data_IF_462433291216
#
_entry.id   IF_462433291216
#
_cell.length_a   1.000
_cell.length_b   1.000
_cell.length_c   1.000
_cell.angle_alpha   90.00
_cell.angle_beta   90.00
_cell.angle_gamma   90.00
#
_symmetry.space_group_name_H-M   'P 1'
#
loop_
_entity.id
_entity.type
_entity.pdbx_description
1 polymer ?
#
# COMPACT_ATOMS: atom_id res chain seq x y z
N UNK A 1 -6.68 15.30 4.45
CA UNK A 1 -5.58 16.13 4.20
C UNK A 1 -4.79 15.61 2.76
N UNK A 2 -3.79 16.72 2.54
CA UNK A 2 -3.07 16.29 0.36
C UNK A 2 -1.53 16.40 1.01
N UNK A 3 -0.74 15.83 1.10
CA UNK A 3 0.97 15.60 0.75
C UNK A 3 0.99 16.25 -0.84
N UNK A 4 1.37 16.96 -1.36
CA UNK A 4 2.24 17.04 -2.81
C UNK A 4 3.60 17.77 -2.82
N UNK A 5 3.93 17.46 -4.20
CA UNK A 5 5.12 16.94 -4.43
C UNK A 5 5.41 18.76 -5.22
N UNK A 6 6.00 19.65 -4.82
CA UNK A 6 5.89 20.93 -5.70
C UNK A 6 6.98 21.33 -6.40
N UNK A 7 7.64 21.91 -7.68
CA UNK A 7 8.52 22.58 -8.18
C UNK A 7 8.63 23.87 -8.72
N UNK A 8 8.85 24.34 -7.03
CA UNK A 8 8.90 25.95 -7.53
C UNK A 8 9.38 26.88 -8.81
N UNK A 9 9.95 26.27 -9.07
CA UNK A 9 10.38 26.48 -10.71
C UNK A 9 9.89 27.15 -11.72
N UNK A 10 8.89 25.64 -12.03
CA UNK A 10 8.05 25.09 -12.85
C UNK A 10 6.83 26.19 -12.41
N UNK A 11 6.55 26.02 -10.97
CA UNK A 11 4.92 26.45 -10.51
C UNK A 11 3.86 25.37 -10.94
N UNK A 12 4.19 23.92 -10.52
CA UNK A 12 3.53 22.73 -11.58
C UNK A 12 4.16 21.72 -9.71
N UNK A 13 2.32 21.08 -10.14
CA UNK A 13 2.74 19.20 -9.19
C UNK A 13 3.10 18.50 -9.63
N UNK A 14 4.61 18.13 -9.08
CA UNK A 14 4.67 16.63 -10.29
C UNK A 14 4.41 15.57 -9.40
N UNK A 15 3.38 15.40 -8.47
CA UNK A 15 3.19 14.46 -7.70
C UNK A 15 2.03 14.56 -6.20
N UNK A 16 1.83 13.45 -6.07
CA UNK A 16 0.64 13.91 -4.14
C UNK A 16 -0.07 12.42 -4.00
N UNK A 17 -0.44 12.65 -2.77
CA UNK A 17 -1.43 11.55 -2.23
C UNK A 17 -1.99 11.68 -1.02
N UNK A 18 -3.72 11.86 -1.03
CA UNK A 18 -4.08 12.18 0.08
C UNK A 18 -4.05 11.46 0.90
N UNK A 19 -4.20 11.75 2.40
CA UNK A 19 -4.24 11.33 3.74
C UNK A 19 -5.45 11.82 4.83
N UNK A 20 -5.60 10.59 5.74
CA UNK A 20 -6.16 11.02 6.73
C UNK A 20 -5.88 10.39 8.02
N UNK A 21 -6.05 11.18 8.93
CA UNK A 21 -4.96 10.58 10.72
C UNK A 21 -6.37 9.92 10.60
N UNK A 22 -5.66 8.63 11.49
CA UNK A 22 -6.59 8.19 12.05
C UNK A 22 -7.66 8.48 13.47
N UNK A 23 -6.68 9.36 14.27
CA UNK A 23 -7.71 10.61 15.20
C UNK A 23 -8.45 11.66 14.46
N UNK A 24 -8.69 11.58 13.07
CA UNK A 24 -9.43 12.24 12.52
C UNK A 24 -10.54 11.69 11.93
N UNK A 25 -10.72 10.18 11.80
CA UNK A 25 -11.26 9.55 11.83
C UNK A 25 -12.99 9.60 12.20
N UNK A 26 -14.05 10.15 11.23
CA UNK A 26 -15.21 9.94 11.94
C UNK A 26 -15.76 8.52 11.85
N UNK A 27 -16.93 7.69 12.69
CA UNK A 27 -17.40 6.63 12.58
C UNK A 27 -19.23 7.07 12.49
N UNK A 28 -19.89 6.00 11.67
CA UNK A 28 -21.12 6.39 11.41
C UNK A 28 -22.34 5.90 12.14
N UNK A 29 -23.15 6.01 12.35
CA UNK A 29 -24.02 5.36 13.25
C UNK A 29 -24.04 3.93 14.20
N UNK A 30 -23.56 3.26 13.26
CA UNK A 30 -22.92 2.04 13.30
C UNK A 30 -21.72 1.44 14.25
N UNK A 31 -20.92 2.98 14.23
CA UNK A 31 -19.52 2.61 14.72
C UNK A 31 -18.84 1.89 13.98
N UNK A 32 -19.19 1.82 12.39
CA UNK A 32 -18.13 1.81 11.46
C UNK A 32 -16.93 3.01 10.66
N UNK A 33 -15.74 2.61 10.93
CA UNK A 33 -15.30 4.08 10.41
C UNK A 33 -15.22 4.38 8.73
N UNK A 34 -15.32 6.04 9.11
CA UNK A 34 -15.67 6.14 7.26
C UNK A 34 -14.01 6.61 6.79
N UNK A 35 -13.61 5.56 6.63
CA UNK A 35 -12.41 5.34 5.64
C UNK A 35 -12.86 5.44 3.80
N UNK A 36 -11.70 5.92 3.33
CA UNK A 36 -11.59 5.70 1.63
C UNK A 36 -12.12 4.36 1.39
N UNK A 37 -11.18 3.24 2.65
CA UNK A 37 -11.59 1.61 2.27
C UNK A 37 -12.52 1.25 3.19
N UNK A 38 -13.05 1.68 3.71
CA UNK A 38 -14.49 1.18 4.31
C UNK A 38 -15.38 0.39 3.72
N UNK A 39 -15.32 0.97 2.88
CA UNK A 39 -16.24 -0.33 1.48
C UNK A 39 -15.72 -1.54 1.14
N UNK A 40 -14.15 -1.74 1.26
CA UNK A 40 -13.82 -3.07 0.71
C UNK A 40 -13.26 -4.26 1.80
N UNK A 41 -12.55 -3.63 2.99
CA UNK A 41 -12.24 -4.17 4.26
C UNK A 41 -12.92 -4.20 5.66
N UNK A 42 -13.11 -5.33 6.16
CA UNK A 42 -13.27 -5.38 7.80
C UNK A 42 -12.45 -4.98 8.44
N UNK A 43 -12.50 -3.92 9.47
CA UNK A 43 -11.83 -3.67 10.62
C UNK A 43 -12.24 -4.68 12.01
N UNK A 44 -10.89 -5.25 12.44
CA UNK A 44 -11.60 -5.52 13.62
C UNK A 44 -11.14 -4.47 14.83
N UNK A 45 -12.30 -4.93 16.05
CA UNK A 45 -11.92 -4.02 17.27
C UNK A 45 -10.21 -3.46 17.53
N UNK A 46 -9.90 -4.75 17.69
CA UNK A 46 -8.33 -4.43 18.03
C UNK A 46 -7.40 -3.69 17.28
N UNK A 47 -8.19 -3.61 15.50
CA UNK A 47 -7.39 -2.26 14.55
C UNK A 47 -7.91 -1.18 14.91
N UNK A 48 -8.96 -1.12 15.38
CA UNK A 48 -10.15 0.37 15.88
C UNK A 48 -9.89 1.38 16.68
N UNK A 49 -9.37 0.08 17.81
CA UNK A 49 -9.12 0.54 19.16
C UNK A 49 -7.63 1.02 19.44
N UNK A 50 -6.51 0.23 18.97
CA UNK A 50 -5.04 0.01 19.17
C UNK A 50 -4.29 0.56 18.45
N UNK A 51 -4.92 0.45 17.27
CA UNK A 51 -3.76 0.70 15.58
C UNK A 51 -4.35 2.39 15.29
N UNK A 52 -5.49 1.89 14.44
CA UNK A 52 -6.35 3.10 14.36
C UNK A 52 -5.42 5.03 14.46
N UNK A 53 -5.92 4.98 16.02
CA UNK A 53 -5.31 6.30 16.74
C UNK A 53 -3.80 6.55 15.92
N UNK A 54 -3.03 5.75 15.86
CA UNK A 54 -1.75 5.83 15.64
C UNK A 54 -1.24 5.24 14.03
N UNK A 55 -2.26 5.08 13.35
CA UNK A 55 -2.23 5.13 11.67
C UNK A 55 -3.48 6.53 10.99
N UNK A 56 -1.92 6.27 9.67
CA UNK A 56 -2.33 7.43 8.68
C UNK A 56 -3.11 6.29 7.41
N UNK A 57 -4.29 6.72 7.13
CA UNK A 57 -4.40 6.33 5.63
C UNK A 57 -4.23 6.74 4.77
N UNK A 58 -3.63 6.40 3.84
CA UNK A 58 -2.56 6.93 2.51
C UNK A 58 -3.89 6.61 1.20
N UNK A 59 -4.02 7.42 0.25
CA UNK A 59 -4.93 6.78 -1.27
C UNK A 59 -4.38 8.38 -1.90
N UNK A 60 -5.20 7.67 -3.45
CA UNK A 60 -5.22 8.45 -4.53
C UNK A 60 -3.62 9.03 -4.46
N UNK A 61 -2.36 8.27 -4.53
CA UNK A 61 -1.34 8.70 -4.67
C UNK A 61 -1.42 8.73 -6.12
N UNK A 62 -0.28 9.88 -6.78
CA UNK A 62 -0.46 10.36 -8.26
C UNK A 62 1.08 10.57 -8.39
N UNK A 63 1.60 10.31 -9.98
CA UNK A 63 2.49 11.34 -10.10
C UNK A 63 2.07 11.54 -11.52
N UNK A 64 1.98 13.29 -11.88
CA UNK A 64 1.58 13.71 -13.13
C UNK A 64 2.45 13.06 -14.37
N UNK A 65 1.33 12.47 -15.03
CA UNK A 65 1.75 12.02 -16.28
C UNK A 65 2.94 12.35 -17.19
N UNK A 66 3.96 13.46 -17.44
CA UNK A 66 4.80 14.16 -17.71
C UNK A 66 5.99 13.19 -17.06
N UNK A 67 5.56 13.27 -15.53
CA UNK A 67 6.62 12.57 -15.05
C UNK A 67 6.57 11.36 -14.83
N UNK A 68 5.65 10.24 -15.55
CA UNK A 68 5.66 8.91 -15.25
C UNK A 68 6.55 8.29 -16.31
N UNK A 69 7.53 9.09 -16.98
CA UNK A 69 8.08 8.67 -18.40
C UNK A 69 8.88 6.92 -17.63
N UNK A 70 8.77 6.22 -18.57
CA UNK A 70 9.50 5.03 -18.50
C UNK A 70 10.80 4.84 -19.03
N UNK A 71 10.86 6.49 -19.75
CA UNK A 71 12.56 6.37 -20.35
C UNK A 71 12.91 6.91 -19.15
N UNK A 72 14.23 6.91 -18.99
CA UNK A 72 15.19 6.85 -17.92
C UNK A 72 15.78 8.48 -17.84
N UNK A 73 14.21 9.45 -17.61
CA UNK A 73 14.22 10.38 -17.43
C UNK A 73 14.37 10.92 -15.49
N UNK A 74 15.36 11.38 -15.25
CA UNK A 74 15.62 10.95 -14.04
C UNK A 74 14.00 11.73 -13.36
N UNK A 75 13.53 12.65 -13.61
CA UNK A 75 12.66 13.47 -13.39
C UNK A 75 11.52 12.85 -12.42
N UNK A 76 11.50 11.74 -13.43
CA UNK A 76 10.16 10.80 -12.48
C UNK A 76 10.30 9.59 -11.68
N UNK A 77 11.50 9.70 -11.28
CA UNK A 77 12.05 8.69 -10.53
C UNK A 77 12.44 9.83 -9.11
N UNK A 78 12.85 10.98 -9.18
CA UNK A 78 12.58 11.84 -8.42
C UNK A 78 11.31 12.64 -7.52
N UNK A 79 9.85 12.26 -8.52
CA UNK A 79 8.57 12.51 -8.08
C UNK A 79 8.50 11.21 -7.42
N UNK A 80 8.69 9.86 -7.71
CA UNK A 80 8.18 8.90 -6.91
C UNK A 80 9.10 8.75 -5.46
N UNK A 81 10.43 9.37 -5.41
CA UNK A 81 11.19 9.07 -4.49
C UNK A 81 10.99 10.71 -3.28
N UNK A 82 10.95 11.37 -3.62
CA UNK A 82 10.21 13.00 -2.68
C UNK A 82 8.57 12.07 -2.23
N UNK A 83 8.18 11.51 -2.75
CA UNK A 83 6.68 10.83 -2.55
C UNK A 83 6.80 10.52 -1.33
N UNK A 84 7.93 9.77 -0.85
CA UNK A 84 8.31 8.39 -0.21
C UNK A 84 9.04 9.41 1.00
N UNK A 85 9.64 10.16 0.88
CA UNK A 85 10.47 11.31 1.66
C UNK A 85 9.61 11.90 2.55
N UNK A 86 8.23 12.33 1.86
CA UNK A 86 7.34 13.04 2.27
C UNK A 86 6.55 12.63 3.27
N UNK A 87 6.79 10.63 3.00
CA UNK A 87 6.03 10.13 4.18
C UNK A 87 6.96 10.11 5.36
N UNK A 88 8.34 10.31 5.36
CA UNK A 88 9.07 9.98 5.82
C UNK A 88 8.91 11.25 6.85
N UNK A 89 8.77 12.29 6.05
CA UNK A 89 8.38 13.55 6.83
C UNK A 89 7.02 13.80 7.67
N UNK A 90 5.83 13.03 7.38
CA UNK A 90 4.89 12.69 8.30
C UNK A 90 4.96 12.28 9.60
N UNK A 91 6.04 11.18 9.61
CA UNK A 91 6.70 10.56 11.02
C UNK A 91 7.02 11.54 11.73
N UNK A 92 8.14 12.83 11.30
CA UNK A 92 8.50 13.78 11.96
C UNK A 92 7.37 14.59 12.34
N UNK A 93 6.61 15.06 11.41
CA UNK A 93 6.05 16.22 12.14
C UNK A 93 4.54 15.69 13.36
N UNK A 94 4.11 14.35 12.51
CA UNK A 94 3.57 13.40 13.75
C UNK A 94 3.65 12.21 14.31
N UNK A 95 4.87 12.71 15.84
CA UNK A 95 5.53 11.45 16.22
C UNK A 95 4.54 10.57 16.83
N UNK A 96 3.59 10.64 16.84
CA UNK A 96 2.61 9.39 17.61
C UNK A 96 2.24 8.62 16.36
N UNK A 97 2.64 9.00 14.99
CA UNK A 97 1.92 7.76 13.75
C UNK A 97 3.14 7.16 14.01
N UNK A 98 2.91 5.82 13.82
CA UNK A 98 3.25 4.13 13.87
C UNK A 98 3.14 3.26 12.93
N UNK A 99 2.20 3.63 11.99
CA UNK A 99 1.56 2.79 11.01
C UNK A 99 1.24 3.56 9.76
N UNK A 100 1.14 3.13 8.70
CA UNK A 100 0.45 3.70 7.22
C UNK A 100 -0.18 2.86 6.53
N UNK A 101 -1.88 3.06 6.03
CA UNK A 101 -2.49 1.77 5.80
C UNK A 101 -3.07 2.24 4.41
N UNK A 102 -2.98 1.66 3.42
CA UNK A 102 -3.23 1.93 2.11
C UNK A 102 -3.61 0.59 0.97
N UNK A 103 -4.40 0.87 -0.16
CA UNK A 103 -4.19 -0.20 -0.76
C UNK A 103 -3.73 0.21 -2.04
N UNK A 104 -3.29 -1.04 -2.58
CA UNK A 104 -2.64 -1.13 -4.34
C UNK A 104 -3.79 -1.73 -5.01
N UNK A 105 -4.07 -1.07 -6.15
CA UNK A 105 -4.80 -1.97 -7.06
C UNK A 105 -4.12 -2.81 -7.48
N UNK A 106 -4.71 -4.16 -8.03
CA UNK A 106 -4.08 -5.15 -9.07
C UNK A 106 -5.14 -5.29 -10.24
N UNK A 107 -5.02 -4.64 -11.52
CA UNK A 107 -5.83 -4.94 -12.68
C UNK A 107 -5.85 -6.52 -13.25
N UNK A 108 -7.20 -6.72 -13.09
CA UNK A 108 -7.83 -8.12 -13.82
C UNK A 108 -6.65 -7.97 -15.05
N UNK A 109 -6.24 -7.42 -15.95
CA UNK A 109 -5.52 -7.38 -17.04
C UNK A 109 -4.65 -7.61 -16.94
N UNK A 110 -3.30 -7.55 -15.42
CA UNK A 110 -2.17 -7.92 -15.11
C UNK A 110 -2.20 -9.92 -15.44
N UNK A 111 -0.93 -10.30 -15.66
CA UNK A 111 -0.51 -11.63 -15.99
C UNK A 111 -0.80 -12.34 -14.74
N UNK A 112 -2.02 -13.55 -14.67
CA UNK A 112 -2.18 -13.92 -13.40
C UNK A 112 -1.37 -14.35 -12.37
N UNK A 113 -0.43 -15.90 -13.09
CA UNK A 113 0.52 -16.34 -12.55
C UNK A 113 1.77 -15.20 -11.99
N UNK A 114 1.85 -14.26 -12.22
CA UNK A 114 2.98 -12.94 -11.88
C UNK A 114 2.10 -12.56 -11.10
N UNK A 115 0.71 -12.21 -10.97
CA UNK A 115 0.19 -11.66 -10.10
C UNK A 115 0.00 -12.89 -8.95
N UNK A 116 -0.33 -14.14 -8.77
CA UNK A 116 -0.78 -15.22 -8.11
C UNK A 116 0.87 -15.24 -7.32
N UNK A 117 1.60 -15.30 -7.74
CA UNK A 117 2.84 -15.01 -6.95
C UNK A 117 3.38 -14.13 -5.96
N UNK A 118 2.75 -13.02 -6.91
CA UNK A 118 3.14 -11.53 -5.26
C UNK A 118 2.13 -11.89 -4.51
N UNK A 119 1.08 -11.99 -4.58
CA UNK A 119 0.07 -12.34 -3.77
C UNK A 119 1.02 -13.60 -2.58
N UNK A 120 0.76 -15.19 -3.24
CA UNK A 120 1.62 -15.42 -2.33
C UNK A 120 3.21 -15.14 -1.90
N UNK A 121 3.60 -14.85 -2.47
CA UNK A 121 4.67 -13.84 -1.23
C UNK A 121 4.48 -13.12 -0.26
N UNK A 122 3.69 -12.38 -0.52
CA UNK A 122 2.84 -11.28 -0.05
C UNK A 122 2.23 -12.11 1.52
N UNK A 123 1.74 -13.33 1.24
CA UNK A 123 0.64 -13.88 2.51
C UNK A 123 1.61 -14.79 3.07
N UNK A 124 2.98 -15.04 2.51
CA UNK A 124 4.07 -15.79 2.93
C UNK A 124 4.75 -14.93 3.91
N UNK A 125 5.29 -13.97 3.78
CA UNK A 125 6.19 -13.48 4.44
C UNK A 125 5.90 -12.05 5.11
N UNK A 126 4.14 -12.20 5.04
CA UNK A 126 3.48 -10.73 5.55
C UNK A 126 1.88 -10.54 5.78
N UNK A 127 1.98 -12.17 6.33
CA UNK A 127 0.44 -12.36 6.57
C UNK A 127 0.09 -11.50 7.60
N UNK A 128 -1.10 -11.00 7.66
CA UNK A 128 -2.01 -10.32 9.19
C UNK A 128 -1.90 -11.05 9.71
N UNK A 129 -1.57 -11.35 10.93
CA UNK A 129 -1.76 -13.00 11.79
C UNK A 129 -2.91 -12.33 12.78
N UNK A 130 -2.91 -11.24 12.95
CA UNK A 130 -3.81 -10.66 14.07
C UNK A 130 -5.17 -10.46 13.48
N UNK A 131 -5.47 -10.39 11.77
CA UNK A 131 -7.08 -10.30 10.76
C UNK A 131 -7.11 -8.64 11.64
N UNK A 132 -6.13 -8.25 11.75
CA UNK A 132 -6.20 -6.40 11.97
C UNK A 132 -7.35 -5.89 10.86
N UNK A 133 -6.75 -6.34 9.77
CA UNK A 133 -7.84 -5.83 8.31
C UNK A 133 -8.19 -6.89 7.49
N UNK A 134 -8.82 -6.91 7.20
CA UNK A 134 -9.48 -8.24 6.41
C UNK A 134 -10.50 -7.99 5.15
N UNK A 135 -9.90 -8.32 3.97
CA UNK A 135 -11.11 -7.81 2.38
C UNK A 135 -12.13 -8.21 2.87
N UNK A 136 -13.30 -8.22 2.48
CA UNK A 136 -14.67 -8.29 2.35
C UNK A 136 -15.07 -9.01 1.21
N UNK A 137 -13.95 -9.20 0.15
CA UNK A 137 -13.60 -9.74 -1.02
C UNK A 137 -13.02 -10.46 -1.01
N UNK A 138 -12.36 -11.51 -0.55
CA UNK A 138 -10.95 -11.85 -0.51
C UNK A 138 -10.85 -12.48 -1.89
N UNK A 139 -9.31 -12.07 -2.94
CA UNK A 139 -8.61 -12.82 -3.98
C UNK A 139 -8.18 -14.00 -3.59
N UNK A 140 -8.91 -14.75 -4.78
CA UNK A 140 -8.56 -16.39 -4.90
C UNK A 140 -7.22 -16.39 -5.46
N UNK A 141 -6.27 -17.27 -5.19
CA UNK A 141 -5.29 -17.61 -6.06
C UNK A 141 -5.81 -18.28 -7.20
N UNK A 142 -5.28 -18.32 -8.44
CA UNK A 142 -5.93 -19.27 -9.70
C UNK A 142 -4.86 -20.17 -10.10
N UNK A 143 -3.36 -19.98 -9.24
CA UNK A 143 -2.44 -20.97 -10.06
C UNK A 143 -2.55 -21.92 -8.39
N UNK A 144 -1.68 -23.41 -8.62
CA UNK A 144 -1.90 -24.40 -8.11
C UNK A 144 -1.17 -23.88 -7.10
N UNK A 145 -1.56 -23.94 -5.43
CA UNK A 145 -0.94 -23.67 -4.19
C UNK A 145 0.40 -24.62 -4.29
N UNK A 146 0.34 -25.73 -4.46
CA UNK A 146 1.45 -26.70 -4.25
C UNK A 146 2.78 -26.44 -5.17
N UNK A 147 2.32 -25.74 -6.14
CA UNK A 147 3.60 -24.99 -7.48
C UNK A 147 4.24 -24.03 -7.03
N UNK A 148 3.13 -23.11 -5.96
CA UNK A 148 3.72 -22.19 -5.52
C UNK A 148 4.80 -22.01 -4.02
N UNK A 149 4.21 -23.18 -3.52
CA UNK A 149 5.00 -24.07 -1.57
C UNK A 149 6.10 -24.27 -2.42
N UNK A 150 6.05 -25.24 -3.93
CA UNK A 150 7.58 -25.60 -3.84
C UNK A 150 8.21 -24.79 -4.66
N UNK A 151 7.82 -23.58 -5.20
CA UNK A 151 8.40 -22.19 -5.95
C UNK A 151 9.37 -21.66 -4.74
N UNK A 152 8.19 -21.03 -3.53
CA UNK A 152 8.56 -20.25 -2.52
C UNK A 152 9.05 -21.59 -1.05
N UNK A 153 10.05 -22.63 -1.33
CA UNK A 153 10.44 -23.47 -0.43
C UNK A 153 11.06 -22.58 0.10
N UNK A 154 12.17 -21.63 0.17
CA UNK A 154 13.03 -20.91 0.98
C UNK A 154 12.66 -20.40 2.30
N UNK A 155 12.76 -20.86 3.36
CA UNK A 155 12.56 -20.29 4.42
C UNK A 155 13.24 -18.76 4.91
N UNK A 156 13.63 -18.21 3.85
CA UNK A 156 14.13 -17.21 3.65
C UNK A 156 13.81 -15.89 2.81
N UNK A 157 12.92 -14.82 3.91
CA UNK A 157 12.30 -13.75 2.45
C UNK A 157 13.53 -13.40 1.43
N UNK A 158 14.82 -12.66 2.00
CA UNK A 158 15.98 -12.84 0.64
C UNK A 158 16.02 -13.81 -0.56
N UNK A 159 15.58 -14.88 -0.06
CA UNK A 159 16.08 -15.68 -1.24
C UNK A 159 14.72 -15.84 -1.86
N UNK A 160 13.29 -15.98 -1.19
CA UNK A 160 12.20 -15.89 -2.46
C UNK A 160 11.63 -15.18 -2.90
N UNK A 161 12.04 -13.29 -2.35
CA UNK A 161 12.43 -12.52 -2.79
C UNK A 161 13.20 -12.32 -4.10
N UNK A 162 14.41 -12.92 -4.39
CA UNK A 162 14.85 -13.18 -5.66
C UNK A 162 14.29 -14.38 -6.44
N UNK A 163 14.02 -14.97 -6.02
CA UNK A 163 12.83 -16.15 -7.03
C UNK A 163 11.44 -15.31 -7.54
N UNK A 164 10.88 -14.57 -6.71
CA UNK A 164 10.17 -13.89 -6.92
C UNK A 164 10.59 -12.83 -8.04
N UNK A 165 11.55 -12.45 -8.13
CA UNK A 165 12.28 -10.99 -9.26
C UNK A 165 12.69 -11.65 -10.48
N UNK A 166 13.10 -13.36 -10.66
CA UNK A 166 13.16 -13.67 -11.81
C UNK A 166 11.82 -14.48 -12.21
N UNK A 167 10.81 -14.34 -11.26
CA UNK A 167 9.56 -15.07 -12.31
C UNK A 167 8.21 -13.95 -12.60
N UNK A 168 8.35 -12.47 -12.21
CA UNK A 168 7.79 -11.64 -12.74
C UNK A 168 8.45 -10.92 -13.43
#
# INVERSE_FOLDING_TARGET
KQLIVWNPEAEEILGGYRYILGTDVRFDEHGAPILATAHMFNFSDKFLKDYLPTTIELGRSFVTLEYQSTRADSKGLFALDNLWDGLGALTVVMPNVKYFFGKVTMYPSYHRQSRDKILYFLRKHFADKDNLITPMKPLLLESDENELDALFCKDSFKEDYKILNCEI
#
